data_IF_034286227938
#
_entry.id   IF_034286227938
#
_cell.length_a   1.000
_cell.length_b   1.000
_cell.length_c   1.000
_cell.angle_alpha   90.00
_cell.angle_beta   90.00
_cell.angle_gamma   90.00
#
_symmetry.space_group_name_H-M   'P 1'
#
loop_
_entity.id
_entity.type
_entity.pdbx_description
1 polymer ?
#
# COMPACT_ATOMS: atom_id res chain seq x y z
N UNK A 1 -5.38 26.22 7.17
CA UNK A 1 -4.38 24.98 7.25
C UNK A 1 -5.49 23.57 6.30
N UNK A 2 -4.70 23.10 5.07
CA UNK A 2 -6.21 22.31 4.07
C UNK A 2 -5.59 20.89 5.10
N UNK A 3 -6.44 20.19 5.73
CA UNK A 3 -6.53 18.93 5.97
C UNK A 3 -6.50 18.35 4.71
N UNK A 4 -5.43 17.89 4.04
CA UNK A 4 -5.85 16.92 3.19
C UNK A 4 -6.29 15.79 3.49
N UNK A 5 -7.75 15.31 2.81
CA UNK A 5 -8.28 13.93 3.05
C UNK A 5 -6.97 13.15 2.58
N UNK A 6 -6.76 12.56 3.74
CA UNK A 6 -6.54 11.21 3.15
C UNK A 6 -6.89 9.98 2.15
N UNK A 7 -6.51 9.90 1.39
CA UNK A 7 -6.77 8.81 -0.22
C UNK A 7 -7.29 7.68 0.43
N UNK A 8 -6.67 7.01 1.42
CA UNK A 8 -6.75 6.19 1.89
C UNK A 8 -7.38 5.78 3.42
N UNK A 9 -8.46 4.90 3.43
CA UNK A 9 -8.82 4.35 5.08
C UNK A 9 -8.02 3.77 5.60
N UNK A 10 -7.91 4.02 6.78
CA UNK A 10 -6.67 3.63 7.89
C UNK A 10 -7.01 1.82 7.66
N UNK A 11 -7.74 1.29 7.37
CA UNK A 11 -7.94 -0.63 7.44
C UNK A 11 -7.06 -0.66 6.35
N UNK A 12 -7.41 -0.05 4.60
CA UNK A 12 -6.22 0.09 3.60
C UNK A 12 -4.66 -0.07 3.96
N UNK A 13 -4.45 1.14 4.45
CA UNK A 13 -3.26 1.41 5.23
C UNK A 13 -2.46 0.45 5.77
N UNK A 14 -3.71 -0.28 7.21
CA UNK A 14 -2.85 -1.34 7.66
C UNK A 14 -2.51 -2.73 7.29
N UNK A 15 -4.00 -3.44 6.24
CA UNK A 15 -3.69 -4.21 5.32
C UNK A 15 -2.92 -4.45 4.43
N UNK A 16 -2.17 -3.13 3.41
CA UNK A 16 -1.28 -2.70 2.95
C UNK A 16 0.40 -3.02 3.46
N UNK A 17 0.02 -2.85 4.54
CA UNK A 17 1.38 -2.44 5.58
C UNK A 17 1.74 -3.88 6.12
N UNK A 18 0.67 -4.75 6.44
CA UNK A 18 0.91 -6.37 6.69
C UNK A 18 1.16 -7.00 5.77
N UNK A 19 0.92 -7.01 4.56
CA UNK A 19 1.07 -7.86 3.50
C UNK A 19 2.51 -7.07 2.66
N UNK A 20 2.82 -5.79 2.86
CA UNK A 20 4.32 -5.47 3.23
C UNK A 20 5.05 -6.47 3.92
N UNK A 21 5.01 -6.61 5.38
CA UNK A 21 5.70 -7.11 6.11
C UNK A 21 5.72 -8.24 6.08
N UNK A 22 4.71 -9.20 5.42
CA UNK A 22 4.93 -10.89 4.86
C UNK A 22 5.51 -10.74 3.74
N UNK A 23 5.68 -10.08 3.09
CA UNK A 23 6.50 -10.01 1.61
C UNK A 23 8.27 -10.42 2.25
N UNK A 24 8.20 -9.39 3.13
CA UNK A 24 10.09 -8.81 3.15
C UNK A 24 10.26 -10.60 4.26
N UNK A 25 9.51 -11.37 4.83
CA UNK A 25 9.09 -12.54 5.69
C UNK A 25 9.11 -13.62 5.16
N UNK A 26 8.63 -13.53 4.10
CA UNK A 26 8.60 -14.65 3.29
C UNK A 26 9.24 -15.25 2.75
N UNK A 27 10.39 -16.27 3.05
CA UNK A 27 11.20 -17.20 2.29
C UNK A 27 10.88 -18.13 0.68
N UNK A 28 9.97 -18.10 0.23
CA UNK A 28 9.41 -19.30 -0.25
C UNK A 28 9.18 -18.03 -1.75
N UNK A 29 9.22 -18.45 -2.75
CA UNK A 29 8.94 -17.38 -3.92
C UNK A 29 8.07 -17.48 -4.71
N UNK A 30 7.55 -18.19 -4.69
CA UNK A 30 6.19 -18.06 -5.02
C UNK A 30 5.15 -17.96 -4.32
N UNK A 31 4.99 -18.00 -2.68
CA UNK A 31 4.33 -16.82 -1.59
C UNK A 31 4.41 -15.85 -1.78
N UNK A 32 5.92 -15.13 -1.93
CA UNK A 32 6.25 -13.87 -1.94
C UNK A 32 5.98 -13.10 -3.37
N UNK A 33 5.88 -13.79 -4.24
CA UNK A 33 4.71 -13.29 -5.40
C UNK A 33 3.32 -13.12 -5.23
N UNK A 34 3.01 -14.20 -4.60
CA UNK A 34 1.45 -14.47 -4.12
C UNK A 34 1.30 -12.93 -3.41
N UNK A 35 1.85 -12.84 -2.43
CA UNK A 35 1.79 -11.45 -1.52
C UNK A 35 2.04 -10.33 -2.73
N UNK A 36 2.82 -10.43 -3.11
CA UNK A 36 3.15 -8.85 -4.15
C UNK A 36 1.55 -8.49 -4.99
N UNK A 37 1.25 -9.77 -5.49
CA UNK A 37 -0.24 -9.22 -6.43
C UNK A 37 -1.12 -9.43 -5.57
N UNK A 38 -0.83 -9.70 -4.47
CA UNK A 38 -1.85 -8.76 -3.48
C UNK A 38 -2.27 -7.36 -3.08
N UNK A 39 -1.21 -7.03 -2.86
CA UNK A 39 -0.48 -5.56 -2.49
C UNK A 39 -0.83 -4.56 -3.81
N UNK A 40 -0.76 -4.67 -5.08
CA UNK A 40 -1.00 -4.59 -6.20
C UNK A 40 -2.02 -4.42 -6.35
N UNK A 41 -2.96 -5.39 -6.79
CA UNK A 41 -4.60 -5.18 -6.44
C UNK A 41 -5.42 -4.14 -4.96
N UNK A 42 -4.48 -4.55 -4.20
CA UNK A 42 -4.87 -3.26 -3.31
C UNK A 42 -4.86 -2.21 -3.48
N UNK A 43 -3.65 -1.73 -4.37
CA UNK A 43 -3.10 -0.48 -4.76
C UNK A 43 -3.82 -0.35 -6.28
N UNK A 44 -4.53 -1.18 -7.18
CA UNK A 44 -5.32 -0.50 -7.53
C UNK A 44 -6.65 -0.41 -7.48
N UNK A 45 -7.11 -1.00 -6.60
CA UNK A 45 -8.89 -0.94 -6.32
C UNK A 45 -8.92 0.27 -5.60
N UNK A 46 -8.01 1.30 -5.20
CA UNK A 46 -7.79 2.43 -4.49
C UNK A 46 -7.46 3.52 -5.56
N UNK A 47 -6.86 3.49 -6.48
CA UNK A 47 -6.98 4.29 -7.71
C UNK A 47 -7.46 3.98 -8.90
N UNK A 48 -8.06 4.76 -9.13
CA UNK A 48 -9.02 5.20 -11.01
C UNK A 48 -8.00 5.23 -11.91
N UNK A 49 -6.58 4.61 -11.80
CA UNK A 49 -6.32 5.09 -12.74
C UNK A 49 -4.36 3.60 -12.84
N UNK A 50 -3.76 4.02 -14.02
CA UNK A 50 -2.67 3.06 -14.39
C UNK A 50 -1.93 3.84 -12.98
N UNK A 51 -1.41 3.08 -12.01
CA UNK A 51 -0.52 3.32 -11.04
C UNK A 51 1.16 3.35 -11.97
N UNK A 52 1.33 4.79 -11.81
CA UNK A 52 2.86 4.92 -12.32
C UNK A 52 3.84 4.98 -11.40
N UNK A 53 4.85 4.93 -11.72
CA UNK A 53 5.98 4.86 -10.48
C UNK A 53 6.16 5.55 -9.74
N UNK A 54 5.91 7.08 -9.99
CA UNK A 54 5.95 8.51 -9.77
C UNK A 54 4.78 8.63 -8.66
N UNK A 55 3.79 7.92 -8.80
CA UNK A 55 2.71 8.12 -7.93
C UNK A 55 2.87 6.71 -6.73
N UNK A 56 3.68 6.01 -6.51
CA UNK A 56 4.12 5.13 -5.71
C UNK A 56 4.59 5.99 -4.19
N UNK A 57 5.81 6.75 -4.81
CA UNK A 57 6.60 7.62 -3.89
C UNK A 57 5.65 7.96 -3.26
N UNK A 58 4.22 9.01 -3.37
CA UNK A 58 3.39 9.87 -2.53
C UNK A 58 2.39 9.20 -1.93
N UNK A 59 2.22 7.60 -2.39
CA UNK A 59 1.27 6.95 -1.39
C UNK A 59 1.95 6.24 -0.62
N UNK A 60 3.02 6.07 -0.44
CA UNK A 60 3.78 5.19 0.84
C UNK A 60 3.83 6.47 1.87
N UNK A 61 4.16 8.02 1.14
CA UNK A 61 4.34 8.74 2.07
C UNK A 61 2.66 9.05 3.04
N UNK A 62 1.89 9.43 2.42
CA UNK A 62 0.35 9.06 2.63
C UNK A 62 -0.14 8.03 3.93
N UNK A 63 0.60 6.75 3.48
CA UNK A 63 -0.11 6.06 3.96
C UNK A 63 1.14 5.81 5.50
N UNK A 64 2.24 6.21 5.83
CA UNK A 64 3.08 6.54 6.75
C UNK A 64 2.49 7.98 7.45
N UNK A 65 2.05 8.56 7.19
CA UNK A 65 1.47 10.02 7.86
C UNK A 65 -0.17 9.53 8.47
N UNK A 66 -0.56 8.28 8.11
CA UNK A 66 -1.73 7.71 8.50
C UNK A 66 -1.54 7.01 9.84
N UNK A 67 0.12 6.30 9.84
CA UNK A 67 0.21 5.46 11.09
C UNK A 67 1.01 5.97 11.87
N UNK A 68 1.37 7.19 12.01
CA UNK A 68 2.12 7.84 13.33
C UNK A 68 0.79 9.18 13.97
N UNK A 69 -0.31 8.62 13.85
CA UNK A 69 -1.85 9.35 14.31
C UNK A 69 -1.87 8.60 15.37
#
# INVERSE_FOLDING_TARGET
MASSPSIFPPAVVRAFVKRMNDYFSETEPLKRDTIAVLQLRDLESHRKGKLRLDDVRPLFAEMRAHLEQ
#
